data_IF_777482430612
#
_entry.id   IF_777482430612
#
_cell.length_a   1.000
_cell.length_b   1.000
_cell.length_c   1.000
_cell.angle_alpha   90.00
_cell.angle_beta   90.00
_cell.angle_gamma   90.00
#
_symmetry.space_group_name_H-M   'P 1'
#
loop_
_entity.id
_entity.type
_entity.pdbx_description
1 polymer ?
#
# COMPACT_ATOMS: atom_id res chain seq x y z
N UNK A 1 -16.21 -26.18 -11.44
CA UNK A 1 -15.22 -25.00 -11.81
C UNK A 1 -14.75 -24.27 -10.77
N UNK A 2 -13.75 -24.11 -10.63
CA UNK A 2 -12.92 -22.82 -9.50
C UNK A 2 -13.77 -21.60 -9.35
N UNK A 3 -14.22 -21.41 -8.60
CA UNK A 3 -14.69 -20.08 -8.07
C UNK A 3 -13.71 -18.94 -8.92
N UNK A 4 -14.65 -17.75 -9.42
CA UNK A 4 -13.42 -16.46 -9.75
C UNK A 4 -13.87 -15.68 -9.05
N UNK A 5 -12.88 -14.85 -8.31
CA UNK A 5 -12.63 -13.19 -7.90
C UNK A 5 -12.46 -11.95 -8.83
N UNK A 6 -13.19 -11.44 -8.97
CA UNK A 6 -12.85 -10.18 -9.34
C UNK A 6 -12.20 -9.46 -8.19
N UNK A 7 -10.81 -8.89 -8.57
CA UNK A 7 -10.17 -7.97 -7.52
C UNK A 7 -9.94 -6.63 -8.40
N UNK A 8 -10.14 -5.91 -7.54
CA UNK A 8 -10.48 -4.51 -7.70
C UNK A 8 -9.49 -3.68 -6.90
N UNK A 9 -8.31 -3.38 -7.74
CA UNK A 9 -6.95 -2.54 -6.46
C UNK A 9 -6.89 -0.94 -7.40
N UNK A 10 -6.59 -0.12 -6.44
CA UNK A 10 -6.52 0.97 -6.03
C UNK A 10 -4.91 1.30 -6.89
N UNK A 11 -4.94 1.79 -8.25
CA UNK A 11 -3.43 2.75 -8.42
C UNK A 11 -2.41 3.80 -7.84
N UNK A 12 -3.34 4.29 -6.27
CA UNK A 12 -3.04 5.33 -6.03
C UNK A 12 -1.49 4.68 -5.28
N UNK A 13 -0.33 4.79 -5.68
CA UNK A 13 1.17 4.31 -5.35
C UNK A 13 0.60 2.51 -4.98
N UNK A 14 1.77 2.20 -4.33
CA UNK A 14 1.62 1.07 -4.07
C UNK A 14 1.30 -0.12 -2.62
N UNK A 15 0.74 0.90 -1.95
CA UNK A 15 0.48 0.52 -1.02
C UNK A 15 -1.04 -0.84 -0.77
N UNK A 16 -1.54 -0.01 -1.54
CA UNK A 16 -2.90 -0.92 -2.17
C UNK A 16 -2.45 -2.34 -2.68
N UNK A 17 -1.88 -2.29 -4.08
CA UNK A 17 -1.13 -3.28 -4.50
C UNK A 17 -0.66 -4.29 -3.35
N UNK A 18 0.59 -3.50 -3.00
CA UNK A 18 1.16 -4.43 -1.84
C UNK A 18 0.58 -5.47 -0.99
N UNK A 19 -1.10 -4.84 0.12
CA UNK A 19 -1.66 -5.81 0.52
C UNK A 19 -2.62 -6.40 -0.10
N UNK A 20 -2.81 -6.33 -1.16
CA UNK A 20 -3.89 -7.18 -1.98
C UNK A 20 -3.11 -8.27 -2.44
N UNK A 21 -1.88 -7.99 -3.08
CA UNK A 21 -1.24 -9.13 -3.37
C UNK A 21 -0.29 -10.01 -2.24
N UNK A 22 -0.60 -9.39 -1.11
CA UNK A 22 0.21 -10.63 0.17
C UNK A 22 -1.47 -11.05 0.20
N UNK A 23 -2.61 -10.98 0.47
CA UNK A 23 -3.82 -11.40 0.18
C UNK A 23 -4.40 -12.65 -0.65
N UNK A 24 -4.03 -11.84 -2.35
CA UNK A 24 -4.13 -12.69 -2.96
C UNK A 24 -3.31 -13.78 -3.11
N UNK A 25 -1.87 -14.30 -2.73
CA UNK A 25 -0.93 -14.68 -3.08
C UNK A 25 -1.03 -15.94 -1.86
N UNK A 26 -1.58 -15.81 -0.91
CA UNK A 26 -2.19 -16.37 0.38
C UNK A 26 -2.73 -17.21 -0.28
N UNK A 27 -4.46 -16.66 -0.36
CA UNK A 27 -5.09 -17.50 -1.02
C UNK A 27 -5.07 -18.30 -2.20
N UNK A 28 -4.19 -17.84 -3.12
CA UNK A 28 -3.87 -19.05 -4.52
C UNK A 28 -3.13 -20.27 -3.66
N UNK A 29 -2.11 -19.87 -2.81
CA UNK A 29 -1.25 -21.06 -1.86
C UNK A 29 -2.08 -21.73 -1.11
N UNK A 30 -3.25 -21.11 -0.43
CA UNK A 30 -4.14 -21.96 0.22
C UNK A 30 -5.16 -22.86 -0.24
N UNK A 31 -5.78 -22.47 -1.30
CA UNK A 31 -7.24 -22.64 -2.48
C UNK A 31 -6.79 -23.56 -3.70
N UNK A 32 -6.76 -23.99 -4.64
CA UNK A 32 -6.50 -24.87 -5.36
C UNK A 32 -8.10 -24.27 -6.52
N UNK A 33 -9.09 -24.11 -5.67
CA UNK A 33 -10.00 -24.08 -6.46
C UNK A 33 -10.57 -22.52 -6.39
N UNK A 34 -9.41 -21.42 -6.50
CA UNK A 34 -9.75 -20.51 -6.67
C UNK A 34 -9.28 -20.38 -7.83
N UNK A 35 -9.95 -19.08 -9.05
CA UNK A 35 -9.27 -18.05 -9.90
C UNK A 35 -9.08 -16.42 -9.55
N UNK A 36 -7.99 -15.94 -9.65
CA UNK A 36 -8.24 -14.52 -9.06
C UNK A 36 -8.01 -13.70 -10.75
N UNK A 37 -8.89 -12.49 -10.91
CA UNK A 37 -8.63 -11.80 -12.26
C UNK A 37 -8.47 -10.18 -11.01
N UNK A 38 -7.34 -9.83 -11.56
CA UNK A 38 -7.32 -8.44 -10.95
C UNK A 38 -7.54 -7.35 -12.17
N UNK A 39 -8.29 -6.57 -11.78
CA UNK A 39 -8.34 -5.27 -12.43
C UNK A 39 -7.77 -3.84 -12.18
N UNK A 40 -7.06 -3.74 -12.68
CA UNK A 40 -5.64 -2.65 -12.14
C UNK A 40 -5.67 -1.54 -13.13
N UNK A 41 -4.45 -0.69 -13.20
CA UNK A 41 -3.60 0.13 -13.82
C UNK A 41 -2.08 -0.13 -13.19
N UNK A 42 -2.06 -0.60 -11.61
CA UNK A 42 -0.79 -0.90 -11.26
C UNK A 42 -0.11 -1.93 -12.03
N UNK A 43 2.01 -1.48 -12.55
CA UNK A 43 2.49 -2.11 -13.26
C UNK A 43 2.54 -3.58 -12.84
N UNK A 44 2.11 -4.42 -13.91
CA UNK A 44 2.47 -5.76 -14.09
C UNK A 44 3.49 -5.99 -13.56
N UNK A 45 5.07 -5.83 -13.65
CA UNK A 45 5.87 -5.78 -12.74
C UNK A 45 6.08 -5.90 -11.16
N UNK A 46 5.34 -5.32 -10.61
CA UNK A 46 4.56 -4.84 -9.36
C UNK A 46 3.78 -6.66 -8.69
N UNK A 47 3.01 -6.83 -9.56
CA UNK A 47 2.06 -7.68 -9.54
C UNK A 47 2.70 -8.96 -9.40
N UNK A 48 3.78 -9.07 -10.65
CA UNK A 48 4.87 -10.37 -10.99
C UNK A 48 5.63 -10.22 -9.97
N UNK A 49 6.20 -9.11 -9.03
CA UNK A 49 7.16 -9.22 -7.99
C UNK A 49 6.68 -9.53 -6.78
N UNK A 50 5.20 -9.59 -6.76
CA UNK A 50 4.75 -9.60 -5.03
C UNK A 50 3.68 -11.33 -4.89
N UNK A 51 2.97 -11.70 -6.36
CA UNK A 51 2.69 -13.30 -6.77
C UNK A 51 3.26 -13.70 -6.70
N UNK A 52 3.09 -15.02 -6.63
CA UNK A 52 3.94 -16.39 -6.94
C UNK A 52 2.80 -16.96 -8.04
N UNK A 53 1.57 -17.39 -7.34
CA UNK A 53 0.92 -17.45 -8.70
C UNK A 53 0.05 -17.47 -9.80
N UNK A 54 -0.18 -17.71 -11.07
CA UNK A 54 -0.66 -17.24 -11.79
C UNK A 54 -1.83 -16.35 -11.54
N UNK A 55 -2.09 -15.05 -11.95
CA UNK A 55 -2.99 -14.36 -11.94
C UNK A 55 -3.32 -13.73 -13.53
N UNK A 56 -4.23 -13.65 -14.02
CA UNK A 56 -5.35 -12.88 -14.92
C UNK A 56 -5.01 -10.98 -14.63
N UNK A 57 -4.95 -10.23 -15.05
CA UNK A 57 -4.76 -9.05 -15.10
C UNK A 57 -5.39 -8.39 -16.44
N UNK A 58 -6.61 -7.45 -15.92
CA UNK A 58 -7.35 -6.37 -16.92
C UNK A 58 -6.86 -4.92 -16.40
N UNK A 59 -6.47 -4.05 -17.39
CA UNK A 59 -5.96 -3.06 -17.45
C UNK A 59 -7.27 -2.24 -17.38
N UNK A 60 -7.65 -1.98 -16.11
CA UNK A 60 -8.81 -0.93 -15.77
C UNK A 60 -8.57 0.39 -14.67
N UNK A 61 -9.03 1.51 -15.05
CA UNK A 61 -8.98 2.73 -14.07
C UNK A 61 -10.19 2.49 -13.83
N UNK A 62 -9.74 2.09 -12.18
CA UNK A 62 -10.96 1.60 -10.93
C UNK A 62 -10.79 2.77 -9.97
N UNK A 63 -10.12 3.53 -10.33
CA UNK A 63 -10.22 4.87 -9.37
C UNK A 63 -9.45 6.23 -9.69
N UNK A 64 -9.83 6.73 -9.27
CA UNK A 64 -8.53 8.35 -9.41
C UNK A 64 -7.34 8.46 -8.40
N UNK A 65 -7.17 8.08 -6.88
CA UNK A 65 -6.51 8.61 -5.86
C UNK A 65 -6.93 9.82 -5.72
N UNK A 66 -5.86 10.38 -5.12
CA UNK A 66 -5.65 11.70 -5.09
C UNK A 66 -4.14 11.96 -5.82
N UNK A 67 -4.69 12.84 -7.21
CA UNK A 67 -3.36 13.60 -8.33
C UNK A 67 -1.93 13.70 -7.10
N UNK A 68 -1.35 13.65 -7.40
CA UNK A 68 0.39 13.83 -6.53
C UNK A 68 0.94 14.84 -7.45
N UNK A 69 1.62 15.80 -6.81
CA UNK A 69 2.48 16.82 -7.35
C UNK A 69 4.14 15.97 -7.06
N UNK A 70 4.09 15.25 -5.81
CA UNK A 70 5.46 14.50 -5.59
C UNK A 70 4.99 13.98 -4.86
N UNK A 71 5.82 12.70 -4.28
CA UNK A 71 5.77 11.62 -3.01
C UNK A 71 5.15 12.02 -1.83
N UNK A 72 5.33 13.84 -1.58
CA UNK A 72 4.77 14.48 -0.48
C UNK A 72 3.79 15.00 -0.56
N UNK A 73 2.96 15.87 -1.56
CA UNK A 73 2.16 16.38 -2.33
C UNK A 73 1.27 16.32 -2.85
N UNK A 74 0.36 16.58 -2.69
CA UNK A 74 -1.20 16.19 -3.39
C UNK A 74 -1.77 17.43 -3.68
N UNK A 75 -2.59 16.89 -5.16
CA UNK A 75 -3.04 18.13 -5.86
C UNK A 75 -4.35 17.59 -5.89
N UNK A 76 -5.13 18.72 -4.80
CA UNK A 76 -6.83 18.32 -4.82
C UNK A 76 -7.45 19.17 -6.41
N UNK A 77 -6.92 19.93 -6.90
CA UNK A 77 -7.70 20.65 -8.01
C UNK A 77 -7.24 19.94 -9.11
N UNK A 78 -6.28 19.40 -9.55
CA UNK A 78 -6.35 18.79 -10.45
C UNK A 78 -7.09 16.71 -10.40
N UNK A 79 -7.40 16.53 -8.83
CA UNK A 79 -7.63 15.58 -8.43
C UNK A 79 -9.45 15.82 -8.90
N UNK A 80 -10.00 17.08 -8.72
CA UNK A 80 -11.41 17.35 -9.07
C UNK A 80 -11.35 17.60 -10.80
N UNK A 81 -10.38 17.53 -11.54
CA UNK A 81 -10.26 17.85 -13.00
C UNK A 81 -10.82 16.01 -13.31
N UNK A 82 -9.80 15.63 -12.81
CA UNK A 82 -9.57 13.80 -12.61
C UNK A 82 -10.71 12.91 -12.89
N UNK A 83 -11.25 13.53 -11.80
CA UNK A 83 -12.68 12.96 -11.65
C UNK A 83 -13.64 12.81 -12.12
N UNK A 84 -13.98 14.72 -12.57
CA UNK A 84 -14.90 15.10 -13.20
C UNK A 84 -14.94 14.03 -14.61
N UNK A 85 -14.00 13.88 -15.18
CA UNK A 85 -14.13 12.71 -16.42
C UNK A 85 -14.13 11.18 -15.98
N UNK A 86 -14.96 10.81 -15.09
CA UNK A 86 -14.58 9.55 -14.58
C UNK A 86 -16.12 9.09 -15.00
N UNK A 87 -16.05 7.91 -15.43
CA UNK A 87 -17.48 6.75 -15.69
C UNK A 87 -18.26 6.51 -14.59
N UNK A 88 -18.94 7.73 -13.73
CA UNK A 88 -19.49 7.09 -12.87
C UNK A 88 -21.03 6.51 -13.30
N UNK A 89 -21.08 5.79 -13.78
CA UNK A 89 -22.29 4.72 -14.51
C UNK A 89 -23.48 5.67 -15.20
N UNK A 90 -23.46 4.53 -16.46
CA UNK A 90 -24.77 5.27 -17.42
C UNK A 90 -23.62 6.17 -18.33
N UNK A 91 -22.23 5.46 -18.57
CA UNK A 91 -21.47 6.25 -19.40
C UNK A 91 -20.99 4.80 -20.20
N UNK A 92 -20.37 5.09 -21.60
CA UNK A 92 -20.19 4.16 -22.34
C UNK A 92 -19.03 3.29 -21.68
N UNK A 93 -17.82 4.21 -20.47
CA UNK A 93 -16.55 3.65 -20.06
C UNK A 93 -17.10 2.80 -19.15
N UNK A 94 -18.35 2.79 -18.40
CA UNK A 94 -19.07 2.08 -17.21
C UNK A 94 -19.45 0.68 -17.81
N UNK A 95 -20.25 1.12 -18.94
CA UNK A 95 -20.91 -0.40 -19.54
C UNK A 95 -19.83 -1.21 -20.49
N UNK A 96 -18.57 -0.36 -20.72
CA UNK A 96 -17.20 -1.82 -20.94
C UNK A 96 -16.82 -2.14 -20.03
N UNK A 97 -16.45 -1.45 -18.46
CA UNK A 97 -15.98 -2.07 -17.54
C UNK A 97 -16.83 -3.25 -17.15
N UNK A 98 -18.07 -3.06 -16.85
CA UNK A 98 -18.96 -3.93 -16.47
C UNK A 98 -19.19 -4.83 -17.75
N UNK A 99 -19.17 -5.10 -19.04
CA UNK A 99 -18.66 -6.00 -19.95
C UNK A 99 -18.18 -6.94 -19.69
N UNK A 100 -16.70 -6.19 -19.35
CA UNK A 100 -15.40 -7.25 -18.95
C UNK A 100 -15.21 -7.98 -17.56
N UNK A 101 -15.82 -6.63 -16.45
CA UNK A 101 -16.57 -7.99 -15.08
C UNK A 101 -17.23 -9.10 -15.40
N UNK A 102 -18.47 -8.95 -16.19
CA UNK A 102 -19.36 -9.99 -16.40
C UNK A 102 -18.70 -10.96 -17.54
N UNK A 103 -18.00 -10.64 -18.63
CA UNK A 103 -17.10 -11.65 -18.94
C UNK A 103 -16.37 -12.56 -18.37
N UNK A 104 -15.76 -12.31 -16.85
CA UNK A 104 -14.74 -13.19 -16.32
C UNK A 104 -15.88 -14.03 -15.15
N UNK A 105 -17.12 -13.97 -15.37
CA UNK A 105 -18.26 -14.27 -14.17
C UNK A 105 -17.79 -14.56 -12.79
N UNK A 106 -17.88 -13.25 -12.64
CA UNK A 106 -17.14 -13.35 -11.02
C UNK A 106 -18.03 -14.06 -10.29
N UNK A 107 -17.79 -14.72 -8.82
CA UNK A 107 -18.34 -15.19 -8.22
C UNK A 107 -18.71 -14.11 -6.72
N UNK A 108 -17.42 -13.31 -6.73
CA UNK A 108 -17.56 -12.41 -5.76
C UNK A 108 -16.53 -11.05 -6.47
N UNK A 109 -16.61 -10.10 -5.76
CA UNK A 109 -16.12 -8.82 -6.62
C UNK A 109 -15.26 -8.56 -5.28
N UNK A 110 -13.67 -8.34 -4.78
CA UNK A 110 -13.08 -7.92 -3.98
C UNK A 110 -12.38 -6.01 -4.33
N UNK A 111 -12.56 -5.52 -3.57
CA UNK A 111 -12.22 -3.80 -3.83
C UNK A 111 -11.28 -3.56 -2.57
N UNK A 112 -10.01 -3.25 -3.41
CA UNK A 112 -9.02 -2.69 -2.05
C UNK A 112 -9.44 -0.65 -2.45
N UNK A 113 -10.51 -0.25 -1.75
CA UNK A 113 -10.76 0.76 -1.93
C UNK A 113 -11.22 1.51 -3.55
N UNK A 114 -11.32 0.71 -4.10
CA UNK A 114 -11.69 1.26 -5.60
C UNK A 114 -12.94 1.03 -6.17
N UNK A 115 -14.01 2.11 -6.28
CA UNK A 115 -14.97 2.28 -6.26
C UNK A 115 -15.54 1.77 -7.45
N UNK A 116 -15.18 1.37 -8.10
CA UNK A 116 -15.31 1.17 -9.58
C UNK A 116 -15.96 -0.32 -9.41
N UNK A 117 -15.01 -0.96 -8.45
CA UNK A 117 -15.23 -2.25 -8.96
C UNK A 117 -16.72 -2.93 -7.92
N UNK A 118 -16.83 -2.26 -7.07
CA UNK A 118 -18.55 -2.02 -5.77
C UNK A 118 -19.37 -1.57 -6.91
N UNK A 119 -19.53 -0.62 -7.72
CA UNK A 119 -20.33 -0.40 -8.56
C UNK A 119 -20.43 -1.16 -9.45
N UNK A 120 -19.70 -1.68 -10.16
CA UNK A 120 -19.91 -2.73 -11.09
C UNK A 120 -20.97 -4.06 -10.55
N UNK A 121 -20.01 -4.72 -9.45
CA UNK A 121 -20.51 -5.80 -8.40
C UNK A 121 -21.89 -5.20 -8.58
N UNK A 122 -22.53 -4.20 -7.66
CA UNK A 122 -23.95 -3.95 -7.44
C UNK A 122 -24.88 -3.81 -8.61
N UNK A 123 -24.40 -3.39 -10.13
CA UNK A 123 -24.86 -3.27 -11.08
C UNK A 123 -25.39 -4.80 -11.51
N UNK A 124 -24.38 -5.48 -11.33
CA UNK A 124 -23.97 -7.48 -11.96
C UNK A 124 -24.89 -8.41 -10.84
N UNK A 125 -25.14 -7.89 -10.02
CA UNK A 125 -25.59 -8.74 -8.90
C UNK A 125 -24.73 -9.18 -8.25
N UNK A 126 -23.39 -9.34 -8.25
CA UNK A 126 -22.71 -10.33 -7.47
C UNK A 126 -22.47 -9.49 -6.28
N UNK A 127 -21.80 -10.52 -5.40
CA UNK A 127 -21.57 -9.81 -3.67
C UNK A 127 -20.23 -9.59 -4.08
N UNK A 128 -19.99 -8.66 -2.48
CA UNK A 128 -18.95 -7.64 -2.95
C UNK A 128 -18.29 -7.54 -1.54
N UNK A 129 -16.72 -7.14 -1.32
CA UNK A 129 -16.09 -7.31 -0.37
C UNK A 129 -15.32 -5.43 -0.11
N UNK A 130 -15.38 -5.06 0.82
CA UNK A 130 -14.77 -3.85 0.72
C UNK A 130 -13.51 -4.02 1.76
N UNK A 131 -12.18 -4.04 0.82
CA UNK A 131 -11.23 -3.69 2.23
C UNK A 131 -10.60 -2.50 1.62
N UNK A 132 -10.46 -1.95 3.40
CA UNK A 132 -9.67 -0.57 3.39
C UNK A 132 -9.59 -0.66 4.95
N UNK A 133 -8.55 1.09 4.86
CA UNK A 133 -8.05 1.24 6.00
C UNK A 133 -8.78 3.03 5.84
N UNK A 134 -9.19 4.17 5.14
CA UNK A 134 -9.76 4.74 4.77
C UNK A 134 -10.78 4.61 3.14
N UNK A 135 -11.65 5.28 3.18
CA UNK A 135 -12.40 5.61 1.88
C UNK A 135 -12.27 6.52 1.48
N UNK A 136 -12.11 6.85 -0.44
CA UNK A 136 -12.06 7.62 -0.73
C UNK A 136 -12.50 8.71 -0.61
N UNK A 137 -14.35 8.65 -0.01
CA UNK A 137 -15.32 9.65 -0.09
C UNK A 137 -14.65 10.14 1.44
N UNK A 138 -14.53 9.77 2.21
CA UNK A 138 -13.46 10.35 3.11
C UNK A 138 -12.19 11.38 3.41
N UNK A 139 -11.61 10.77 2.34
CA UNK A 139 -10.63 11.64 1.59
C UNK A 139 -11.05 12.91 1.26
N UNK A 140 -11.99 12.85 0.25
CA UNK A 140 -11.94 14.13 -0.18
C UNK A 140 -12.90 14.83 0.41
N UNK A 141 -13.77 14.56 1.22
CA UNK A 141 -14.47 15.66 2.32
C UNK A 141 -13.76 16.36 3.03
N UNK A 142 -12.46 15.73 3.53
CA UNK A 142 -11.02 16.70 4.31
C UNK A 142 -10.94 18.04 2.86
N UNK A 143 -11.41 18.06 1.62
CA UNK A 143 -10.97 19.02 0.65
C UNK A 143 -11.87 19.65 0.25
N UNK A 144 -12.88 19.37 0.76
CA UNK A 144 -14.46 20.00 0.22
C UNK A 144 -14.53 21.38 0.10
N UNK A 145 -13.91 22.02 1.75
CA UNK A 145 -14.15 23.38 1.87
C UNK A 145 -13.44 24.86 0.59
N UNK A 146 -12.52 23.70 0.49
CA UNK A 146 -11.33 24.32 -0.77
C UNK A 146 -11.55 23.98 -2.50
N UNK A 147 -12.63 22.76 -2.23
CA UNK A 147 -12.48 22.14 -3.53
C UNK A 147 -14.20 21.50 -3.78
N UNK A 148 -15.05 22.59 -3.71
CA UNK A 148 -16.77 21.78 -3.70
C UNK A 148 -17.03 20.51 -4.51
N UNK A 149 -16.53 20.90 -5.77
CA UNK A 149 -16.84 19.42 -6.47
C UNK A 149 -15.84 18.05 -5.84
N UNK A 150 -15.26 18.34 -5.05
CA UNK A 150 -14.62 17.25 -3.63
C UNK A 150 -15.99 16.47 -3.11
N UNK A 151 -16.40 17.73 -2.56
CA UNK A 151 -17.26 17.14 -1.64
C UNK A 151 -19.32 16.54 -2.40
N UNK A 152 -19.10 16.73 -3.72
CA UNK A 152 -20.21 16.60 -4.27
C UNK A 152 -19.83 14.94 -4.50
N UNK A 153 -18.67 14.78 -4.75
CA UNK A 153 -17.89 13.42 -5.33
C UNK A 153 -18.24 12.81 -4.08
N UNK A 154 -17.57 12.88 -2.67
CA UNK A 154 -17.76 12.23 -1.79
C UNK A 154 -18.99 11.58 -1.34
N UNK A 155 -19.87 12.57 -1.72
CA UNK A 155 -21.34 12.09 -1.18
C UNK A 155 -22.00 10.74 -2.16
N UNK A 156 -21.22 11.32 -3.59
CA UNK A 156 -21.30 9.69 -4.56
C UNK A 156 -21.04 8.56 -4.16
N UNK A 157 -19.26 8.86 -3.62
CA UNK A 157 -18.94 7.46 -3.24
C UNK A 157 -18.96 6.85 -2.29
N UNK A 158 -19.49 7.84 -0.71
CA UNK A 158 -20.44 7.00 -0.10
C UNK A 158 -21.69 6.13 -0.15
N UNK A 159 -22.30 6.17 -1.16
CA UNK A 159 -23.26 5.30 -1.69
C UNK A 159 -22.75 4.07 -2.16
N UNK A 160 -21.37 4.54 -2.86
CA UNK A 160 -21.14 3.16 -3.53
C UNK A 160 -20.39 2.81 -2.66
N UNK A 161 -19.47 3.16 -1.34
CA UNK A 161 -19.25 2.21 -0.43
C UNK A 161 -19.68 1.61 0.40
N UNK A 162 -20.89 2.02 0.94
CA UNK A 162 -22.38 1.46 1.58
C UNK A 162 -22.97 0.35 1.01
N UNK A 163 -22.67 0.42 -0.52
CA UNK A 163 -23.30 -0.97 -1.21
C UNK A 163 -22.21 -2.38 -0.94
N UNK A 164 -21.22 -2.12 -0.42
CA UNK A 164 -20.21 -3.35 0.13
C UNK A 164 -21.19 -4.74 0.58
N UNK A 165 -21.10 -5.39 0.80
CA UNK A 165 -21.82 -6.92 1.27
C UNK A 165 -21.04 -7.09 2.51
N UNK A 166 -19.94 -6.97 1.95
CA UNK A 166 -19.21 -7.15 3.50
C UNK A 166 -18.19 -5.42 3.94
N UNK A 167 -17.51 -5.62 4.73
CA UNK A 167 -16.60 -4.32 4.82
C UNK A 167 -15.31 -4.99 5.57
N UNK A 168 -14.26 -5.03 5.49
CA UNK A 168 -13.00 -5.53 6.36
C UNK A 168 -12.36 -4.11 6.46
N UNK A 169 -11.69 -3.76 7.86
CA UNK A 169 -10.89 -2.60 8.32
C UNK A 169 -9.80 -3.12 8.53
N UNK A 170 -8.58 -2.50 7.89
CA UNK A 170 -7.16 -2.50 7.84
C UNK A 170 -6.55 -1.69 9.26
N UNK A 171 -6.36 -2.18 10.21
CA UNK A 171 -5.45 -1.63 11.11
C UNK A 171 -4.18 -1.14 10.55
N UNK A 172 -3.65 0.27 10.51
CA UNK A 172 -4.70 1.47 11.47
C UNK A 172 -5.63 1.75 10.43
N UNK A 173 -6.80 1.95 10.60
CA UNK A 173 -8.00 2.18 10.03
C UNK A 173 -8.19 3.60 10.38
N UNK A 174 -8.91 4.85 9.54
CA UNK A 174 -8.79 6.36 10.02
C UNK A 174 -10.23 6.75 10.87
N UNK A 175 -11.53 5.93 10.36
CA UNK A 175 -12.49 5.94 11.06
C UNK A 175 -13.31 4.53 11.00
N UNK A 176 -13.22 4.36 12.39
CA UNK A 176 -14.38 3.07 12.71
C UNK A 176 -15.68 3.17 11.67
N UNK A 177 -16.26 1.87 11.13
CA UNK A 177 -17.29 2.19 10.19
C UNK A 177 -18.17 0.84 10.95
N UNK A 178 -19.18 1.51 10.92
CA UNK A 178 -20.31 -0.08 11.74
C UNK A 178 -20.37 -1.22 11.10
N UNK A 179 -20.44 -2.59 11.32
CA UNK A 179 -20.22 -3.56 10.83
C UNK A 179 -19.22 -4.00 10.13
N UNK A 180 -18.18 -3.08 9.83
CA UNK A 180 -17.09 -3.54 9.36
C UNK A 180 -16.23 -4.69 10.58
N UNK A 181 -15.65 -5.89 10.12
CA UNK A 181 -14.54 -6.27 10.29
C UNK A 181 -13.04 -6.10 10.53
N UNK A 182 -12.87 -5.35 11.89
CA UNK A 182 -11.37 -4.67 11.44
C UNK A 182 -10.34 -6.25 11.81
N UNK A 183 -9.60 -6.12 11.30
CA UNK A 183 -8.18 -6.95 10.81
C UNK A 183 -7.10 -6.81 11.38
N UNK A 184 -5.77 -6.75 11.97
CA UNK A 184 -4.43 -6.31 12.33
C UNK A 184 -3.23 -6.08 10.88
N UNK A 185 -3.02 -5.47 10.65
CA UNK A 185 -2.07 -5.12 9.45
C UNK A 185 -1.51 -6.07 8.54
N UNK A 186 -1.92 -5.64 7.32
CA UNK A 186 -1.45 -6.41 6.51
C UNK A 186 -0.13 -6.90 5.62
N UNK A 187 0.56 -7.24 5.78
CA UNK A 187 1.71 -6.95 4.93
C UNK A 187 2.50 -7.93 4.11
N UNK A 188 3.38 -7.91 3.02
CA UNK A 188 3.76 -9.16 2.42
C UNK A 188 4.67 -10.05 3.27
N UNK A 189 4.91 -10.96 3.50
CA UNK A 189 5.33 -11.98 4.04
C UNK A 189 7.38 -11.46 3.28
N UNK A 190 8.25 -11.56 3.92
CA UNK A 190 9.44 -11.75 3.61
C UNK A 190 9.70 -12.86 2.96
N UNK A 191 10.68 -13.00 2.38
CA UNK A 191 11.01 -14.70 1.01
C UNK A 191 12.28 -14.75 1.70
N UNK A 192 13.07 -13.57 1.90
CA UNK A 192 14.42 -13.97 1.83
C UNK A 192 15.29 -13.74 3.51
N UNK A 193 15.68 -14.69 4.32
CA UNK A 193 16.24 -14.02 5.40
C UNK A 193 16.93 -12.61 5.33
N UNK A 194 17.51 -12.55 6.87
CA UNK A 194 18.19 -10.97 7.04
C UNK A 194 19.77 -11.33 6.18
N UNK A 195 20.18 -12.70 6.36
CA UNK A 195 21.39 -12.50 6.21
C UNK A 195 21.93 -12.39 4.91
N UNK A 196 20.97 -13.45 4.32
CA UNK A 196 21.28 -13.15 2.75
C UNK A 196 21.26 -12.21 2.12
N UNK A 197 19.86 -11.59 2.63
CA UNK A 197 19.81 -10.48 2.10
C UNK A 197 20.99 -9.06 2.01
N UNK A 198 21.60 -8.89 2.72
CA UNK A 198 22.70 -8.24 3.87
C UNK A 198 23.59 -8.27 2.74
N UNK A 199 23.98 -10.09 2.47
CA UNK A 199 25.38 -10.40 1.67
C UNK A 199 24.46 -10.40 0.32
N UNK A 200 23.90 -10.08 -0.26
CA UNK A 200 23.28 -9.64 -1.38
C UNK A 200 23.72 -8.30 -1.80
N UNK A 201 23.43 -7.65 -0.76
CA UNK A 201 23.96 -5.76 -0.90
C UNK A 201 25.17 -5.69 -0.56
N UNK A 202 25.84 -6.53 0.01
CA UNK A 202 27.79 -6.18 0.06
C UNK A 202 27.63 -5.72 1.82
N UNK A 203 26.49 -6.37 2.42
CA UNK A 203 26.21 -5.62 4.07
C UNK A 203 27.22 -6.73 4.87
N UNK A 204 27.84 -5.92 5.74
CA UNK A 204 28.72 -7.31 6.55
C UNK A 204 27.10 -7.46 7.71
N UNK A 205 27.33 -8.78 8.69
CA UNK A 205 26.03 -8.79 9.81
C UNK A 205 26.30 -7.87 10.57
N UNK A 206 26.98 -7.58 11.08
CA UNK A 206 27.22 -6.87 12.42
C UNK A 206 27.06 -5.31 12.25
N UNK A 207 26.91 -4.67 10.89
CA UNK A 207 26.77 -3.38 10.30
C UNK A 207 25.32 -3.02 10.84
N UNK A 208 24.87 -2.08 11.44
CA UNK A 208 23.70 -1.18 11.50
C UNK A 208 23.07 -0.80 9.95
N UNK A 209 21.95 -0.99 9.66
CA UNK A 209 21.08 -0.71 8.48
C UNK A 209 19.79 -0.43 8.53
N UNK A 210 19.96 1.20 7.71
CA UNK A 210 18.66 1.59 7.81
C UNK A 210 18.25 1.85 6.48
N UNK A 211 16.91 0.93 6.26
CA UNK A 211 15.85 1.29 4.73
C UNK A 211 15.54 2.48 5.03
N UNK A 212 15.67 3.34 3.40
CA UNK A 212 14.95 4.77 3.33
C UNK A 212 13.69 4.13 2.32
N UNK A 213 12.27 4.70 2.51
CA UNK A 213 11.40 3.95 2.17
C UNK A 213 10.40 5.09 1.78
N UNK A 214 10.14 5.56 0.58
CA UNK A 214 9.21 6.34 -0.14
C UNK A 214 8.29 6.17 -0.53
N UNK A 215 7.66 4.80 -0.76
CA UNK A 215 6.78 4.13 -1.24
C UNK A 215 6.93 4.16 -2.89
N UNK A 216 6.16 3.94 -3.41
CA UNK A 216 5.60 3.60 -4.90
C UNK A 216 5.79 4.58 -5.83
N UNK A 217 5.70 5.85 -5.58
CA UNK A 217 5.93 6.99 -6.16
C UNK A 217 7.95 7.59 -6.40
N UNK A 218 8.02 7.62 -7.14
CA UNK A 218 9.35 8.20 -7.60
C UNK A 218 10.19 9.54 -6.89
N UNK A 219 11.01 9.41 -5.99
CA UNK A 219 11.56 10.28 -5.20
C UNK A 219 12.65 10.80 -5.49
N UNK A 220 13.13 11.83 -5.79
CA UNK A 220 14.51 12.61 -6.03
C UNK A 220 15.39 12.36 -4.36
N UNK A 221 16.28 11.80 -4.18
CA UNK A 221 16.91 11.93 -3.10
C UNK A 221 18.06 13.46 -3.09
N UNK A 222 17.77 13.77 -2.68
CA UNK A 222 18.79 15.01 -2.16
C UNK A 222 20.07 14.14 -1.25
N UNK A 223 21.51 15.27 -1.41
CA UNK A 223 22.53 14.86 -0.18
C UNK A 223 23.03 13.66 -0.29
N UNK A 224 22.65 12.61 -1.44
CA UNK A 224 23.56 11.36 -1.71
C UNK A 224 24.96 11.24 -0.88
N UNK A 225 25.86 12.30 -1.25
CA UNK A 225 27.18 12.56 -0.72
C UNK A 225 27.19 12.46 0.76
N UNK A 226 26.05 12.77 1.42
CA UNK A 226 25.54 13.36 3.20
C UNK A 226 25.43 11.31 3.90
N UNK A 227 24.89 10.40 2.90
CA UNK A 227 24.48 9.19 3.00
C UNK A 227 25.64 7.92 2.79
N UNK A 228 26.68 8.41 1.89
CA UNK A 228 27.55 7.67 1.37
C UNK A 228 28.85 8.19 2.66
N UNK A 229 28.79 9.28 3.61
CA UNK A 229 29.45 9.81 4.62
C UNK A 229 28.88 9.26 5.88
N UNK A 230 27.58 8.49 6.13
CA UNK A 230 27.09 8.30 7.15
C UNK A 230 28.27 7.28 8.36
N UNK A 231 27.83 8.00 9.63
CA UNK A 231 28.93 7.00 10.14
C UNK A 231 27.96 6.25 11.22
N UNK A 232 26.76 6.75 11.24
CA UNK A 232 25.82 5.51 11.89
C UNK A 232 25.29 4.12 11.60
N UNK A 233 25.35 4.37 10.01
CA UNK A 233 25.03 2.88 10.00
C UNK A 233 24.77 2.80 8.53
N UNK A 234 24.70 1.95 7.57
CA UNK A 234 24.55 1.56 6.42
C UNK A 234 23.63 2.00 5.75
N UNK A 235 22.99 3.05 4.74
CA UNK A 235 21.57 3.49 4.45
C UNK A 235 21.44 2.57 3.24
N UNK A 236 20.48 2.22 2.97
CA UNK A 236 19.73 1.34 1.75
C UNK A 236 18.62 2.51 0.78
N UNK A 237 19.22 2.37 0.14
CA UNK A 237 18.01 3.96 -0.87
C UNK A 237 17.16 3.26 -1.53
N UNK A 238 16.47 2.06 -1.64
CA UNK A 238 15.99 2.18 -2.82
C UNK A 238 15.13 3.29 -4.20
N UNK A 239 15.10 3.11 -5.90
CA UNK A 239 15.28 4.10 -6.38
C UNK A 239 16.47 5.13 -6.47
N UNK A 240 17.15 5.47 -5.89
CA UNK A 240 18.05 6.79 -5.93
C UNK A 240 19.48 6.20 -6.64
N UNK A 241 19.03 5.66 -7.49
CA UNK A 241 20.40 4.80 -8.30
C UNK A 241 19.96 4.13 -9.84
N UNK A 242 20.94 4.09 -10.53
CA UNK A 242 20.63 3.27 -11.43
C UNK A 242 20.80 1.36 -11.16
N UNK A 243 21.72 1.07 -10.54
CA UNK A 243 22.61 0.04 -10.73
C UNK A 243 22.32 -0.06 -8.81
N UNK A 244 22.29 -1.68 -8.89
CA UNK A 244 22.58 -2.04 -7.33
C UNK A 244 24.53 -1.62 -7.28
N UNK A 245 24.38 -0.40 -6.47
CA UNK A 245 25.99 0.10 -6.04
C UNK A 245 25.76 0.35 -4.38
N UNK A 246 27.18 0.00 -4.06
CA UNK A 246 27.25 0.45 -2.83
C UNK A 246 28.82 1.60 -2.70
N UNK A 247 28.66 2.67 -2.39
CA UNK A 247 29.49 3.53 -2.21
C UNK A 247 29.40 4.10 -0.80
N UNK A 248 30.99 3.67 0.01
CA UNK A 248 31.26 4.06 1.35
C UNK A 248 29.50 3.54 1.82
N UNK A 249 28.86 4.49 2.89
CA UNK A 249 27.47 3.13 4.01
C UNK A 249 26.07 3.90 3.09
N UNK A 250 26.77 3.94 1.39
CA UNK A 250 25.29 4.09 0.69
C UNK A 250 25.09 2.88 0.09
N UNK A 251 24.21 2.34 0.05
CA UNK A 251 23.66 1.09 -0.52
C UNK A 251 22.41 2.18 -1.78
N UNK A 252 22.64 2.04 -2.86
CA UNK A 252 21.70 2.64 -4.22
C UNK A 252 20.97 1.49 -4.45
N UNK A 253 19.74 1.39 -5.32
CA UNK A 253 19.34 0.47 -6.09
C UNK A 253 18.42 1.15 -6.82
N UNK A 254 17.95 0.49 -8.15
CA UNK A 254 16.68 1.26 -8.99
C UNK A 254 15.96 0.99 -8.58
N UNK A 255 14.97 1.91 -8.97
CA UNK A 255 13.17 1.86 -8.46
C UNK A 255 12.51 0.09 -9.48
N UNK A 256 13.21 -0.33 -10.19
CA UNK A 256 12.70 -1.34 -10.31
C UNK A 256 13.49 -2.45 -9.98
N UNK A 257 13.73 -2.93 -8.87
CA UNK A 257 14.97 -3.93 -8.46
C UNK A 257 14.80 -5.09 -8.31
N UNK A 258 15.43 -6.00 -8.49
CA UNK A 258 15.67 -7.05 -7.85
C UNK A 258 15.41 -7.56 -6.64
N UNK A 259 15.21 -6.51 -6.07
CA UNK A 259 15.48 -6.92 -4.43
C UNK A 259 13.82 -6.76 -3.88
N UNK A 260 13.16 -7.57 -3.45
CA UNK A 260 11.61 -7.69 -2.73
C UNK A 260 11.83 -6.56 -1.63
N UNK A 261 10.69 -5.72 -1.43
CA UNK A 261 10.89 -4.40 -0.54
C UNK A 261 10.83 -5.23 0.49
N UNK A 262 10.08 -6.35 1.13
CA UNK A 262 9.96 -6.73 2.53
C UNK A 262 10.84 -7.80 3.17
N UNK A 263 12.02 -8.15 2.08
CA UNK A 263 13.33 -8.32 2.11
C UNK A 263 14.19 -7.64 2.35
N UNK A 264 14.08 -6.28 2.11
CA UNK A 264 14.87 -5.07 2.26
C UNK A 264 14.21 -4.06 3.64
N UNK A 265 13.03 -4.52 4.22
CA UNK A 265 12.86 -4.15 5.63
C UNK A 265 13.14 -5.46 6.59
N UNK A 266 13.43 -6.52 6.14
CA UNK A 266 13.61 -7.38 7.41
C UNK A 266 14.87 -7.26 7.27
N UNK A 267 15.73 -6.87 6.29
CA UNK A 267 17.32 -6.71 6.27
C UNK A 267 18.15 -5.81 6.94
N UNK A 268 16.93 -4.39 7.16
CA UNK A 268 17.36 -3.48 7.97
C UNK A 268 17.45 -3.84 9.60
N UNK A 269 17.65 -2.43 10.56
CA UNK A 269 17.32 -2.35 11.71
C UNK A 269 16.42 -1.26 12.15
N UNK A 270 16.37 -0.28 11.48
CA UNK A 270 15.68 0.63 11.25
C UNK A 270 14.81 1.05 9.68
N UNK A 271 13.94 1.61 9.41
CA UNK A 271 13.19 2.19 8.46
C UNK A 271 13.13 3.50 8.51
N UNK A 272 13.14 4.29 7.69
CA UNK A 272 13.00 5.85 7.42
C UNK A 272 12.29 6.13 6.05
N UNK A 273 11.32 7.54 6.31
CA UNK A 273 11.01 7.63 5.25
C UNK A 273 9.31 7.98 5.35
N UNK A 274 8.64 8.30 4.12
CA UNK A 274 6.89 8.47 4.47
C UNK A 274 6.33 7.53 4.83
N UNK A 275 5.76 8.19 5.77
CA UNK A 275 4.43 7.43 6.48
C UNK A 275 3.59 7.06 5.46
N UNK A 276 3.06 5.71 4.95
CA UNK A 276 2.54 5.06 4.45
C UNK A 276 2.30 3.31 4.52
N UNK A 277 0.49 3.50 4.30
CA UNK A 277 0.45 1.89 5.15
C UNK A 277 1.20 0.99 4.69
N UNK A 278 1.90 0.43 3.82
CA UNK A 278 2.00 -0.63 3.32
C UNK A 278 3.76 -0.66 4.36
N UNK A 279 4.43 0.03 4.31
CA UNK A 279 5.61 0.28 4.76
C UNK A 279 5.66 0.21 6.44
N UNK A 280 4.40 0.98 6.71
CA UNK A 280 3.94 0.69 8.25
C UNK A 280 3.95 -0.66 8.46
N UNK A 281 3.11 -1.00 8.04
CA UNK A 281 2.82 -2.40 8.21
C UNK A 281 3.89 -3.38 7.64
N UNK A 282 4.79 -3.81 7.09
CA UNK A 282 5.66 -4.12 6.48
C UNK A 282 6.90 -3.99 7.78
N UNK A 283 7.26 -2.66 8.32
CA UNK A 283 7.78 -2.56 9.22
C UNK A 283 7.57 -3.06 10.75
N UNK A 284 6.10 -2.88 11.28
CA UNK A 284 5.34 -3.65 12.23
C UNK A 284 5.63 -5.09 12.11
N UNK A 285 5.25 -5.63 11.18
CA UNK A 285 5.73 -6.93 11.16
C UNK A 285 6.68 -7.76 11.09
N UNK A 286 7.82 -6.80 10.63
CA UNK A 286 9.07 -7.28 10.71
C UNK A 286 9.59 -6.78 11.87
N UNK A 287 9.27 -6.06 13.07
CA UNK A 287 9.44 -5.29 14.25
C UNK A 287 10.58 -4.30 13.67
N UNK A 288 10.17 -3.59 13.07
CA UNK A 288 11.55 -2.89 13.20
C UNK A 288 11.11 -1.10 13.38
N UNK A 289 11.69 -0.52 14.22
CA UNK A 289 10.92 0.97 14.51
C UNK A 289 11.29 1.69 13.32
N UNK A 290 10.55 2.98 13.27
CA UNK A 290 10.12 3.37 12.09
C UNK A 290 10.63 5.32 12.07
N UNK A 291 11.39 5.87 11.39
CA UNK A 291 11.64 7.00 11.26
C UNK A 291 11.29 7.68 10.20
N UNK A 292 9.49 8.55 10.38
CA UNK A 292 8.23 8.63 9.83
C UNK A 292 8.29 10.26 9.19
N UNK A 293 8.08 10.38 8.04
CA UNK A 293 7.68 12.39 7.79
C UNK A 293 6.48 12.03 7.21
N UNK A 294 5.83 12.99 7.64
CA UNK A 294 4.13 13.07 7.52
C UNK A 294 4.03 14.04 6.10
N UNK A 295 3.30 13.60 5.16
CA UNK A 295 2.62 14.83 4.11
C UNK A 295 1.79 15.53 4.50
N UNK A 296 1.67 16.77 4.69
CA UNK A 296 1.21 17.95 5.60
C UNK A 296 -0.42 17.89 5.20
N UNK A 297 -1.01 17.31 4.07
CA UNK A 297 -2.32 17.53 4.17
C UNK A 297 -3.05 16.32 3.71
N UNK A 298 -2.34 15.12 3.75
CA UNK A 298 -3.25 13.87 3.70
C UNK A 298 -3.91 13.37 5.47
N UNK A 299 -5.31 13.32 5.03
CA UNK A 299 -5.83 13.40 6.14
C UNK A 299 -5.80 11.80 6.97
N UNK A 300 -5.04 10.82 6.47
CA UNK A 300 -4.91 9.75 7.10
C UNK A 300 -3.64 9.52 7.77
N UNK A 301 -2.38 10.82 7.59
CA UNK A 301 -1.65 10.84 8.88
C UNK A 301 -1.70 11.27 9.81
N UNK A 302 -2.63 11.90 10.51
CA UNK A 302 -2.72 11.82 12.19
C UNK A 302 -3.23 10.25 12.75
N UNK A 303 -4.05 9.64 12.10
CA UNK A 303 -4.64 8.47 12.75
C UNK A 303 -3.09 7.23 12.12
N UNK A 304 -2.65 7.32 11.60
CA UNK A 304 -1.47 6.66 11.01
C UNK A 304 -0.54 6.86 12.07
N UNK A 305 -0.12 7.80 12.55
CA UNK A 305 0.82 8.36 13.32
C UNK A 305 1.06 8.02 14.56
N UNK A 306 -0.39 8.34 15.06
CA UNK A 306 -1.21 7.37 16.52
C UNK A 306 -0.89 5.82 16.92
N UNK A 307 -0.99 5.52 15.85
CA UNK A 307 -1.11 4.17 15.89
C UNK A 307 0.46 3.79 15.26
N UNK A 308 1.09 4.31 14.26
CA UNK A 308 2.73 3.95 14.59
C UNK A 308 3.46 4.31 16.39
N UNK A 309 3.39 5.35 17.00
CA UNK A 309 3.62 5.75 18.01
C UNK A 309 3.95 4.57 18.88
N UNK A 310 2.42 4.09 18.85
CA UNK A 310 2.24 3.24 19.69
C UNK A 310 2.69 2.03 19.26
N UNK A 311 2.23 1.25 18.42
CA UNK A 311 2.45 -0.09 17.98
C UNK A 311 3.94 -0.77 17.26
N UNK A 312 4.28 0.71 16.93
CA UNK A 312 5.45 0.09 15.73
C UNK A 312 7.02 0.83 16.38
N UNK A 313 6.66 2.15 17.01
CA UNK A 313 8.21 2.71 18.04
C UNK A 313 8.59 3.22 16.62
N UNK A 314 9.46 4.43 17.73
CA UNK A 314 10.36 5.25 16.38
C UNK A 314 10.27 6.60 16.65
N UNK A 315 10.50 7.64 15.71
CA UNK A 315 10.53 8.77 15.52
C UNK A 315 9.74 9.87 14.42
N UNK A 316 9.37 11.17 14.73
CA UNK A 316 8.95 11.81 13.52
C UNK A 316 10.32 12.52 13.54
N UNK A 317 9.88 12.81 12.18
CA UNK A 317 10.99 13.62 11.46
C UNK A 317 10.31 14.62 10.55
N UNK A 318 11.06 15.58 10.73
CA UNK A 318 10.50 16.82 9.40
C UNK A 318 10.97 16.50 8.35
N UNK A 319 10.02 17.36 7.08
CA UNK A 319 10.17 17.10 5.72
C UNK A 319 12.07 17.48 5.40
N UNK A 320 12.59 18.51 5.73
CA UNK A 320 13.44 19.11 5.74
C UNK A 320 14.63 18.39 6.36
N UNK A 321 14.51 17.66 7.68
CA UNK A 321 15.66 16.95 7.79
C UNK A 321 15.82 15.20 7.15
N UNK A 322 14.52 15.10 6.24
CA UNK A 322 14.57 14.03 5.35
C UNK A 322 15.21 14.50 3.98
N UNK A 323 15.30 15.42 3.90
CA UNK A 323 16.06 16.44 2.52
C UNK A 323 17.38 16.31 2.77
N UNK A 324 17.68 17.04 3.93
CA UNK A 324 19.24 17.22 4.32
C UNK A 324 19.85 16.15 4.28
N UNK A 325 19.18 14.83 4.85
CA UNK A 325 19.93 14.27 5.48
C UNK A 325 20.20 14.13 6.70
N UNK A 326 19.66 15.25 7.69
CA UNK A 326 20.08 15.68 8.89
C UNK A 326 19.43 14.25 10.19
N UNK A 327 18.47 13.44 9.24
CA UNK A 327 17.78 12.75 10.02
C UNK A 327 18.95 11.89 10.39
N UNK A 328 20.00 11.15 10.37
CA UNK A 328 21.11 10.33 10.40
C UNK A 328 21.14 10.67 11.69
N UNK A 329 21.16 12.17 12.24
CA UNK A 329 21.20 11.69 13.83
C UNK A 329 20.36 11.90 14.69
N UNK A 330 18.94 11.22 13.96
CA UNK A 330 18.23 10.09 14.86
C UNK A 330 18.57 8.53 14.47
N UNK A 331 19.37 8.36 14.17
CA UNK A 331 19.75 6.52 13.84
C UNK A 331 20.33 6.40 15.19
N UNK A 332 21.09 6.89 15.78
CA UNK A 332 20.89 6.01 17.44
C UNK A 332 19.99 5.95 18.14
N UNK A 333 19.32 7.04 18.06
CA UNK A 333 17.87 6.93 18.61
C UNK A 333 16.49 5.83 18.26
N UNK A 334 17.10 5.66 16.69
CA UNK A 334 16.11 4.82 15.95
C UNK A 334 16.86 3.17 16.36
N UNK A 335 17.80 2.87 16.02
CA UNK A 335 18.35 1.71 16.72
C UNK A 335 18.26 1.57 18.00
N UNK A 336 18.40 2.05 19.15
CA UNK A 336 18.33 1.97 20.40
C UNK A 336 16.94 0.74 20.68
N UNK A 337 15.74 1.55 20.07
CA UNK A 337 14.30 0.89 19.94
C UNK A 337 14.52 -0.40 19.26
N UNK A 338 14.34 -1.35 20.22
CA UNK A 338 13.58 -2.64 19.52
C UNK A 338 12.48 -2.61 19.43
N UNK A 339 12.12 -2.56 18.06
CA UNK A 339 10.58 -3.08 17.53
C UNK A 339 10.52 -4.27 18.57
N UNK A 340 8.87 -5.14 18.78
CA UNK A 340 8.83 -6.12 19.32
C UNK A 340 7.72 -6.60 18.06
N UNK A 341 8.39 -7.79 17.25
CA UNK A 341 7.27 -8.36 16.52
C UNK A 341 6.19 -8.42 17.65
N UNK A 342 4.72 -8.40 16.60
CA UNK A 342 3.74 -7.87 17.03
C UNK A 342 2.76 -8.81 16.13
N UNK A 343 2.63 -10.26 16.66
CA UNK A 343 1.25 -11.28 16.28
C UNK A 343 1.51 -11.82 14.62
N UNK A 344 0.51 -12.14 14.25
CA UNK A 344 0.15 -12.72 12.72
C UNK A 344 -0.42 -11.42 12.54
N UNK A 345 -0.20 -11.08 11.03
CA UNK A 345 -0.69 -10.17 9.85
C UNK A 345 -2.27 -10.49 9.52
N UNK A 346 -2.63 -9.26 9.36
CA UNK A 346 -4.71 -9.63 9.07
C UNK A 346 -4.67 -10.31 7.66
N UNK A 347 -3.48 -10.20 7.16
CA UNK A 347 -3.60 -11.53 5.84
C UNK A 347 -4.74 -13.12 6.25
N UNK A 348 -4.75 -13.49 6.90
CA UNK A 348 -5.29 -15.30 7.24
C UNK A 348 -6.53 -14.80 7.33
N UNK A 349 -6.95 -13.69 8.28
CA UNK A 349 -8.16 -13.19 8.64
C UNK A 349 -8.91 -12.94 7.31
N UNK A 350 -8.28 -12.22 6.57
CA UNK A 350 -8.97 -12.04 5.52
C UNK A 350 -9.43 -12.56 3.74
N UNK A 351 -8.30 -14.17 4.66
CA UNK A 351 -8.47 -15.24 3.41
C UNK A 351 -9.41 -16.44 3.76
N UNK A 352 -9.98 -16.06 5.01
CA UNK A 352 -11.25 -17.00 5.50
C UNK A 352 -12.36 -15.93 5.50
N UNK A 353 -12.67 -14.81 5.66
CA UNK A 353 -13.77 -13.87 5.23
C UNK A 353 -14.41 -13.81 3.67
N UNK A 354 -12.77 -13.92 2.52
CA UNK A 354 -13.11 -14.20 1.34
C UNK A 354 -13.98 -15.54 1.10
N UNK A 355 -13.27 -16.18 1.79
CA UNK A 355 -13.36 -18.08 1.74
C UNK A 355 -14.72 -18.13 2.05
N UNK A 356 -15.14 -17.91 2.89
CA UNK A 356 -16.80 -18.04 4.31
C UNK A 356 -17.59 -17.36 2.75
N UNK A 357 -17.87 -16.06 1.99
CA UNK A 357 -18.31 -15.65 1.10
C UNK A 357 -18.20 -16.57 0.23
N UNK A 358 -17.70 -17.46 -0.87
CA UNK A 358 -17.69 -18.11 -1.34
C UNK A 358 -18.32 -19.47 -1.72
N UNK A 359 -18.76 -19.73 -0.10
CA UNK A 359 -19.48 -20.92 0.54
C UNK A 359 -20.42 -20.68 1.05
N UNK A 360 -21.10 -19.63 0.70
CA UNK A 360 -22.64 -19.60 0.78
C UNK A 360 -23.02 -19.19 0.01
N UNK A 361 -24.25 -20.22 -0.64
CA UNK A 361 -25.42 -20.86 -1.31
C UNK A 361 -25.90 -19.18 -1.92
#
# INVERSE_FOLDING_TARGET
MPSTIAWFISPHGFGHAARSCAVIDALLQRYDDLRVVVFSTVPRWFLDSSIHHPVHTVAAKVDVGLVQRTSMEEDPEATEEALAGMPWGGTAAADDLDRRVAAVAPDLVVADIAPFGLASAARLGVPSILVENFTWDWIYRAYAVSHPGLGVIADRLQKVFDRATRRIQLTPFCVEAAGATPVPPVARPPRSDRQNTRRLLGIAPDEPVVLVSMGGIPWEYSGLERLERAAEAVVVAPGSGPTVERRGNLVTLPHRSSFYHPDLVQAADAVVGKLGYSTVAEAWASGRPFGWVLRSRFPEGPAMEAWVRREVGGTRLEHEELLSGDWLGRVPQLLSRRGSRRGPTGVSAICDVVRDHLRRP
#
